data_IF_712126417303
#
_entry.id   IF_712126417303
#
_cell.length_a   1.000
_cell.length_b   1.000
_cell.length_c   1.000
_cell.angle_alpha   90.00
_cell.angle_beta   90.00
_cell.angle_gamma   90.00
#
_symmetry.space_group_name_H-M   'P 1'
#
loop_
_entity.id
_entity.type
_entity.pdbx_description
1 polymer ?
#
# COMPACT_ATOMS: atom_id res chain seq x y z
N UNK A 1 -21.44 16.69 -0.50
CA UNK A 1 -22.03 15.81 -1.72
C UNK A 1 -21.21 15.49 -2.80
N UNK A 2 -21.15 14.21 -3.48
CA UNK A 2 -20.44 13.45 -3.90
C UNK A 2 -20.83 14.17 -5.42
N UNK A 3 -19.57 14.09 -6.18
CA UNK A 3 -19.82 14.75 -7.71
C UNK A 3 -19.33 13.79 -8.82
N UNK A 4 -19.93 12.74 -9.30
CA UNK A 4 -18.92 11.94 -9.89
C UNK A 4 -18.74 12.11 -11.37
N UNK A 5 -18.03 11.60 -12.16
CA UNK A 5 -17.67 11.81 -13.74
C UNK A 5 -17.40 13.02 -14.00
N UNK A 6 -15.93 13.36 -12.70
CA UNK A 6 -15.43 14.92 -12.96
C UNK A 6 -13.91 14.50 -12.59
N UNK A 7 -13.14 14.66 -13.62
CA UNK A 7 -11.74 15.55 -13.86
C UNK A 7 -11.57 16.63 -13.59
N UNK A 8 -10.69 16.69 -12.53
CA UNK A 8 -9.53 17.90 -12.53
C UNK A 8 -8.61 17.96 -12.85
N UNK A 9 -8.61 19.12 -13.57
CA UNK A 9 -7.82 19.63 -14.69
C UNK A 9 -6.78 20.38 -14.29
N UNK A 10 -6.99 21.84 -13.46
CA UNK A 10 -5.99 22.57 -12.91
C UNK A 10 -6.84 22.88 -11.24
N UNK A 11 -5.71 23.61 -10.67
CA UNK A 11 -6.29 24.48 -9.68
C UNK A 11 -5.90 25.69 -9.65
N UNK A 12 -6.95 26.74 -8.81
CA UNK A 12 -7.50 27.75 -9.00
C UNK A 12 -6.14 28.63 -7.73
N UNK A 13 -5.61 29.65 -7.87
CA UNK A 13 -5.04 30.12 -7.00
C UNK A 13 -5.08 31.75 -6.86
N UNK A 14 -4.73 32.02 -5.86
CA UNK A 14 -4.83 34.07 -5.54
C UNK A 14 -3.73 34.60 -6.84
N UNK A 15 -3.62 35.75 -6.89
CA UNK A 15 -3.05 36.78 -7.54
C UNK A 15 -1.71 36.19 -7.67
N UNK A 16 -1.61 35.93 -6.00
CA UNK A 16 0.04 35.51 -5.66
C UNK A 16 0.72 34.34 -5.84
N UNK A 17 0.12 33.68 -6.04
CA UNK A 17 0.04 32.23 -6.02
C UNK A 17 0.45 31.60 -5.14
N UNK A 18 0.19 31.93 -3.55
CA UNK A 18 0.51 31.99 -2.20
C UNK A 18 -0.72 30.98 -1.93
N UNK A 19 -1.70 30.84 -2.44
CA UNK A 19 -2.68 30.09 -1.88
C UNK A 19 -3.72 29.66 -3.16
N UNK A 20 -4.04 28.35 -2.65
CA UNK A 20 -5.28 27.61 -3.08
C UNK A 20 -6.59 27.70 -3.05
N UNK A 21 -7.62 28.51 -4.06
CA UNK A 21 -8.53 28.78 -3.59
C UNK A 21 -10.09 28.10 -4.25
N UNK A 22 -9.56 26.85 -4.95
CA UNK A 22 -10.81 26.24 -5.61
C UNK A 22 -9.72 25.56 -6.68
N UNK A 23 -10.37 25.00 -7.75
CA UNK A 23 -10.39 23.94 -8.75
C UNK A 23 -11.20 24.07 -10.15
N UNK A 24 -10.33 23.60 -11.19
CA UNK A 24 -11.21 23.22 -12.73
C UNK A 24 -11.16 22.00 -12.42
N UNK A 25 -12.70 22.03 -12.82
CA UNK A 25 -13.39 20.36 -13.00
C UNK A 25 -13.75 20.01 -14.28
N UNK A 26 -13.56 19.49 -14.95
CA UNK A 26 -14.21 18.67 -16.78
C UNK A 26 -15.52 17.93 -16.54
N UNK A 27 -16.63 18.18 -16.61
CA UNK A 27 -17.36 16.99 -16.32
C UNK A 27 -17.47 16.10 -17.86
N UNK A 28 -17.44 15.18 -17.53
CA UNK A 28 -17.17 14.02 -18.81
C UNK A 28 -18.45 13.84 -19.45
N UNK A 29 -19.84 13.90 -18.88
CA UNK A 29 -21.32 13.21 -19.36
C UNK A 29 -21.48 14.76 -20.04
N UNK A 30 -20.93 15.89 -19.87
CA UNK A 30 -22.03 17.33 -20.59
C UNK A 30 -20.74 17.78 -21.82
N UNK A 31 -20.46 17.17 -22.54
CA UNK A 31 -19.41 17.67 -24.21
C UNK A 31 -18.20 18.31 -22.86
N UNK A 32 -18.09 18.02 -22.61
CA UNK A 32 -16.43 17.97 -21.81
C UNK A 32 -16.76 19.65 -20.94
N UNK A 33 -17.74 20.29 -20.31
CA UNK A 33 -17.94 21.24 -19.70
C UNK A 33 -16.74 21.56 -18.45
N UNK A 34 -15.66 22.80 -18.39
CA UNK A 34 -15.16 23.04 -17.25
C UNK A 34 -16.24 23.78 -16.65
N UNK A 35 -16.16 23.49 -15.00
CA UNK A 35 -16.87 24.12 -14.11
C UNK A 35 -15.49 24.62 -13.21
N UNK A 36 -15.76 25.74 -12.82
CA UNK A 36 -14.96 26.45 -11.28
C UNK A 36 -15.27 25.63 -9.85
N UNK A 37 -14.97 25.32 -9.04
CA UNK A 37 -15.16 25.38 -7.96
C UNK A 37 -14.67 25.51 -6.74
N UNK A 38 -14.71 26.48 -6.72
CA UNK A 38 -14.03 27.47 -5.40
C UNK A 38 -13.70 26.57 -3.85
N UNK A 39 -13.65 26.97 -3.22
CA UNK A 39 -13.10 26.20 -2.04
C UNK A 39 -11.91 26.59 -0.57
N UNK A 40 -11.93 26.80 0.54
CA UNK A 40 -11.56 26.95 1.18
C UNK A 40 -10.18 26.14 1.41
N UNK A 41 -10.14 24.95 1.28
CA UNK A 41 -9.09 23.93 1.22
C UNK A 41 -9.57 22.86 0.40
N UNK A 42 -8.33 22.62 -0.73
CA UNK A 42 -8.50 21.16 -2.08
C UNK A 42 -7.77 20.06 -1.26
N UNK A 43 -8.42 18.90 -0.75
CA UNK A 43 -7.66 18.30 -0.49
C UNK A 43 -7.18 16.79 -1.54
N UNK A 44 -6.32 16.94 -2.21
CA UNK A 44 -5.64 15.79 -3.55
C UNK A 44 -5.53 14.56 -2.52
N UNK A 45 -6.65 13.19 -3.21
CA UNK A 45 -6.94 11.70 -2.77
C UNK A 45 -6.47 11.13 -3.99
N UNK A 46 -6.18 11.85 -5.26
CA UNK A 46 -6.14 11.34 -6.52
C UNK A 46 -5.60 9.79 -6.39
N UNK A 47 -4.38 9.57 -5.89
CA UNK A 47 -3.69 8.43 -5.54
C UNK A 47 -2.16 8.72 -6.38
N UNK A 48 -1.60 7.22 -6.72
CA UNK A 48 -0.34 7.29 -7.10
C UNK A 48 -0.66 7.97 -8.32
N UNK A 49 -1.52 8.30 -9.39
CA UNK A 49 -1.46 9.22 -10.11
C UNK A 49 -1.69 10.84 -10.22
N UNK A 50 -1.77 11.07 -8.95
CA UNK A 50 -1.56 13.05 -8.45
C UNK A 50 -0.91 13.81 -9.27
N UNK A 51 -1.48 14.49 -9.90
CA UNK A 51 -1.26 15.84 -10.78
C UNK A 51 -0.71 16.89 -10.19
N UNK A 52 -0.92 16.67 -8.55
CA UNK A 52 0.20 17.62 -7.82
C UNK A 52 1.48 18.68 -8.07
N UNK A 53 1.97 17.18 -7.87
CA UNK A 53 3.69 17.83 -8.29
C UNK A 53 3.85 18.83 -9.67
N UNK A 54 2.74 18.62 -10.71
CA UNK A 54 2.92 19.18 -11.87
C UNK A 54 2.42 20.95 -11.58
N UNK A 55 1.21 20.36 -10.92
CA UNK A 55 0.44 21.95 -10.39
C UNK A 55 1.28 22.26 -9.85
N UNK A 56 2.37 22.04 -8.66
CA UNK A 56 2.58 23.21 -8.35
C UNK A 56 4.21 24.05 -8.74
N UNK A 57 4.46 22.75 -10.02
CA UNK A 57 5.67 23.11 -10.81
C UNK A 57 4.87 24.80 -11.34
N UNK A 58 3.34 24.29 -12.18
CA UNK A 58 3.04 25.74 -12.82
C UNK A 58 2.58 26.95 -11.99
N UNK A 59 3.06 26.76 -10.46
CA UNK A 59 2.68 27.60 -9.84
C UNK A 59 3.71 27.96 -8.94
N UNK A 60 5.01 27.49 -9.29
CA UNK A 60 6.09 28.28 -9.19
C UNK A 60 6.85 27.44 -7.69
N UNK A 61 6.28 26.70 -7.17
CA UNK A 61 6.56 25.72 -6.55
C UNK A 61 7.99 24.72 -6.63
N UNK A 62 8.57 24.53 -5.90
CA UNK A 62 9.18 22.93 -5.95
C UNK A 62 8.29 21.33 -6.14
N UNK A 63 8.43 20.87 -7.08
CA UNK A 63 8.02 19.56 -6.64
C UNK A 63 8.36 18.82 -5.79
N UNK A 64 7.79 18.35 -4.89
CA UNK A 64 8.42 17.02 -4.05
C UNK A 64 9.71 15.91 -4.33
N UNK A 65 10.71 15.95 -3.44
CA UNK A 65 11.82 15.14 -3.96
C UNK A 65 10.70 13.59 -4.07
N UNK A 66 11.13 12.55 -4.92
CA UNK A 66 10.28 11.55 -5.14
C UNK A 66 11.51 10.05 -4.38
N UNK A 67 11.24 9.32 -3.13
CA UNK A 67 11.94 7.58 -3.03
C UNK A 67 11.05 6.64 -3.70
N UNK A 68 11.35 6.28 -4.90
CA UNK A 68 11.36 4.77 -5.14
C UNK A 68 12.21 3.39 -4.94
N UNK A 69 11.26 2.24 -5.03
CA UNK A 69 11.90 1.16 -4.64
C UNK A 69 10.78 0.25 -5.57
N UNK A 70 12.04 -0.49 -6.51
CA UNK A 70 11.55 -0.88 -7.64
C UNK A 70 11.26 -2.34 -7.50
N UNK A 71 10.08 -3.14 -7.01
CA UNK A 71 9.92 -4.52 -7.15
C UNK A 71 9.53 -5.29 -8.12
N UNK A 72 8.09 -4.55 -9.40
CA UNK A 72 7.93 -5.34 -10.70
C UNK A 72 7.02 -6.39 -10.33
N UNK A 73 5.97 -5.47 -9.56
CA UNK A 73 5.21 -6.87 -9.03
C UNK A 73 3.66 -7.05 -10.30
N UNK A 74 3.15 -7.87 -10.34
CA UNK A 74 2.08 -7.74 -11.14
C UNK A 74 1.20 -9.20 -10.54
N UNK A 75 -0.44 -8.51 -11.01
CA UNK A 75 -1.39 -9.30 -9.98
C UNK A 75 -2.37 -9.76 -11.06
N UNK A 76 -3.14 -10.74 -11.18
CA UNK A 76 -3.75 -11.15 -11.48
C UNK A 76 -5.09 -11.66 -10.73
N UNK A 77 -6.51 -11.12 -10.79
CA UNK A 77 -7.33 -11.88 -9.62
C UNK A 77 -8.70 -11.82 -10.47
N UNK A 78 -9.54 -12.59 -9.56
CA UNK A 78 -11.03 -13.26 -10.16
C UNK A 78 -11.55 -14.27 -9.01
N UNK A 79 -12.73 -13.49 -8.98
CA UNK A 79 -14.22 -14.23 -8.51
C UNK A 79 -14.41 -15.30 -8.83
N UNK A 80 -14.70 -16.39 -8.14
CA UNK A 80 -15.32 -17.63 -8.00
C UNK A 80 -16.04 -17.95 -7.21
N UNK A 81 -17.17 -18.98 -7.40
CA UNK A 81 -18.37 -19.51 -6.67
C UNK A 81 -17.77 -20.57 -5.91
N UNK A 82 -17.60 -20.43 -4.36
CA UNK A 82 -17.47 -21.41 -3.35
C UNK A 82 -18.19 -22.42 -4.03
N UNK A 83 -17.44 -23.58 -4.26
CA UNK A 83 -17.90 -25.49 -4.24
C UNK A 83 -18.84 -25.72 -3.00
N UNK A 84 -20.13 -26.08 -3.06
CA UNK A 84 -20.79 -26.10 -2.17
C UNK A 84 -20.67 -27.58 -1.69
N UNK A 85 -20.04 -28.50 -1.94
CA UNK A 85 -19.67 -29.47 -1.32
C UNK A 85 -18.55 -29.68 -0.40
N UNK A 86 -17.46 -28.61 -0.37
CA UNK A 86 -16.47 -28.39 0.44
C UNK A 86 -16.26 -26.90 1.17
N UNK A 87 -16.78 -26.62 2.29
CA UNK A 87 -16.66 -25.21 2.20
C UNK A 87 -15.60 -25.27 3.44
N UNK A 88 -14.40 -24.76 3.36
CA UNK A 88 -13.12 -24.57 4.50
C UNK A 88 -13.63 -23.82 5.51
N UNK A 89 -13.08 -24.06 6.77
CA UNK A 89 -13.31 -23.36 7.98
C UNK A 89 -12.59 -21.38 8.10
N UNK A 90 -11.42 -21.71 6.95
CA UNK A 90 -10.76 -20.59 6.75
C UNK A 90 -11.32 -19.49 6.35
N UNK A 91 -11.22 -18.36 6.50
CA UNK A 91 -11.48 -16.92 5.55
C UNK A 91 -10.30 -16.61 4.60
N UNK A 92 -9.32 -16.75 4.94
CA UNK A 92 -8.69 -16.62 4.13
C UNK A 92 -6.80 -17.57 3.75
N UNK A 93 -7.08 -17.93 2.36
CA UNK A 93 -5.71 -19.27 2.50
C UNK A 93 -4.86 -18.50 1.82
N UNK A 94 -3.47 -17.91 1.84
CA UNK A 94 -2.35 -17.46 1.14
C UNK A 94 -1.15 -18.41 1.50
N UNK A 95 -0.41 -18.28 0.53
CA UNK A 95 0.79 -18.82 0.11
C UNK A 95 1.50 -17.61 -0.94
N UNK A 96 2.47 -17.40 0.30
CA UNK A 96 3.48 -16.21 0.59
C UNK A 96 4.87 -17.14 -0.17
N UNK A 97 5.63 -16.45 -0.52
CA UNK A 97 6.91 -16.19 -1.51
C UNK A 97 8.14 -16.61 -0.20
N UNK A 98 9.02 -17.58 -0.75
CA UNK A 98 10.20 -17.73 0.37
C UNK A 98 10.85 -16.71 -0.49
N UNK A 99 11.36 -15.51 -0.27
CA UNK A 99 12.44 -14.49 -1.11
C UNK A 99 13.84 -14.88 -0.05
N UNK A 100 15.04 -14.89 -0.87
CA UNK A 100 14.51 -14.50 -2.58
C UNK A 100 14.72 -15.77 -3.74
N UNK A 101 14.06 -17.07 -3.19
CA UNK A 101 14.07 -18.31 -4.28
C UNK A 101 12.81 -17.85 -5.07
N UNK A 102 11.68 -17.98 -4.35
CA UNK A 102 10.22 -17.84 -4.88
C UNK A 102 10.11 -16.17 -5.25
N UNK A 103 8.65 -16.13 -6.15
CA UNK A 103 8.50 -14.62 -6.49
C UNK A 103 7.16 -15.03 -6.74
N UNK A 104 6.64 -15.97 -6.56
CA UNK A 104 5.22 -16.18 -6.35
C UNK A 104 4.20 -16.15 -5.41
N UNK A 105 3.26 -15.05 -5.28
CA UNK A 105 2.21 -15.40 -3.99
C UNK A 105 0.91 -15.57 -4.98
N UNK A 106 -0.25 -16.58 -4.11
CA UNK A 106 -1.54 -16.40 -4.26
C UNK A 106 -2.55 -16.29 -3.08
N UNK A 107 -3.58 -16.02 -3.15
CA UNK A 107 -4.34 -15.99 -1.94
C UNK A 107 -6.07 -15.54 -2.33
N UNK A 108 -6.50 -16.57 -1.41
CA UNK A 108 -7.84 -16.74 -1.80
C UNK A 108 -8.42 -16.11 -0.92
N UNK A 109 -9.64 -14.96 -0.98
CA UNK A 109 -10.11 -14.85 0.58
C UNK A 109 -11.74 -14.83 0.02
N UNK A 110 -12.32 -15.24 0.98
CA UNK A 110 -14.07 -15.15 1.20
C UNK A 110 -14.82 -13.84 1.36
N UNK A 111 -15.67 -13.40 0.17
CA UNK A 111 -15.95 -12.25 0.09
C UNK A 111 -17.51 -12.51 -0.02
N UNK A 112 -18.23 -11.51 -0.09
CA UNK A 112 -19.87 -11.51 0.20
C UNK A 112 -20.35 -12.18 -0.91
N UNK A 113 -21.73 -12.74 -0.75
CA UNK A 113 -22.28 -13.69 -1.59
C UNK A 113 -21.82 -14.63 -2.50
N UNK A 114 -21.07 -16.24 -1.23
CA UNK A 114 -20.50 -17.12 -1.38
C UNK A 114 -19.44 -17.11 -2.30
N UNK A 115 -18.96 -15.97 -2.35
CA UNK A 115 -17.72 -16.27 -3.48
C UNK A 115 -16.37 -16.11 -2.61
N UNK A 116 -15.46 -16.46 -3.46
CA UNK A 116 -14.13 -16.04 -3.18
C UNK A 116 -13.93 -15.38 -4.15
N UNK A 117 -12.74 -14.56 -3.50
CA UNK A 117 -11.46 -13.45 -4.50
C UNK A 117 -10.18 -14.19 -4.77
N UNK A 118 -10.01 -14.93 -5.53
CA UNK A 118 -8.80 -15.42 -5.85
C UNK A 118 -7.30 -14.15 -6.56
N UNK A 119 -6.45 -14.43 -6.05
CA UNK A 119 -5.59 -12.86 -6.70
C UNK A 119 -3.97 -13.79 -6.23
N UNK A 120 -3.67 -13.97 -7.41
CA UNK A 120 -1.91 -14.55 -8.07
C UNK A 120 -1.58 -13.19 -8.22
N UNK A 121 -0.28 -13.50 -7.40
CA UNK A 121 0.65 -12.09 -7.84
C UNK A 121 2.28 -12.87 -7.89
N UNK A 122 3.10 -11.98 -8.85
CA UNK A 122 4.16 -12.32 -9.19
C UNK A 122 5.42 -11.19 -8.88
N UNK A 123 6.41 -10.99 -8.22
CA UNK A 123 7.57 -10.00 -8.12
C UNK A 123 8.65 -10.09 -9.80
N UNK A 124 9.29 -9.03 -9.70
CA UNK A 124 10.63 -8.94 -10.65
C UNK A 124 9.74 -9.27 -12.09
N UNK A 125 8.75 -8.98 -12.60
CA UNK A 125 8.14 -9.15 -14.01
C UNK A 125 7.77 -11.01 -13.85
N UNK A 126 8.04 -11.36 -12.98
CA UNK A 126 7.33 -12.75 -12.84
C UNK A 126 5.72 -12.89 -12.99
N UNK A 127 4.95 -11.86 -14.15
CA UNK A 127 3.89 -11.61 -13.79
C UNK A 127 3.01 -13.21 -14.31
N UNK A 128 1.69 -12.78 -13.67
CA UNK A 128 0.43 -14.26 -13.97
C UNK A 128 -0.32 -13.49 -14.84
N UNK A 129 -0.22 -14.77 -15.87
CA UNK A 129 -1.25 -15.19 -17.49
C UNK A 129 -2.48 -14.36 -16.92
N UNK A 130 -3.34 -13.49 -17.83
CA UNK A 130 -4.16 -13.23 -17.84
C UNK A 130 -5.52 -13.82 -18.71
N UNK A 131 -4.38 -15.23 -19.50
CA UNK A 131 -5.43 -16.12 -19.83
C UNK A 131 -6.03 -17.21 -18.68
N UNK A 132 -6.93 -18.42 -19.08
CA UNK A 132 -7.18 -19.13 -17.90
C UNK A 132 -6.70 -20.44 -17.39
N UNK A 133 -5.58 -20.64 -18.65
CA UNK A 133 -4.87 -21.64 -18.82
C UNK A 133 -3.45 -21.56 -17.95
N UNK A 134 -3.21 -20.09 -18.30
CA UNK A 134 -1.79 -19.80 -17.49
C UNK A 134 -2.28 -19.15 -16.32
N UNK A 135 -3.25 -18.83 -16.26
CA UNK A 135 -3.95 -18.49 -14.31
C UNK A 135 -3.61 -19.80 -13.28
N UNK A 136 -4.09 -20.98 -14.06
CA UNK A 136 -4.33 -22.01 -13.58
C UNK A 136 -2.97 -23.03 -13.23
N UNK A 137 -2.18 -22.28 -14.67
CA UNK A 137 -0.64 -22.69 -14.04
C UNK A 137 0.31 -22.39 -13.38
N UNK A 138 -0.19 -20.65 -13.39
CA UNK A 138 0.61 -20.10 -12.08
C UNK A 138 0.50 -20.63 -10.89
N UNK A 139 -1.05 -20.56 -10.50
CA UNK A 139 -1.67 -21.11 -9.42
C UNK A 139 -0.84 -22.80 -8.61
N UNK A 140 -0.79 -23.34 -9.96
CA UNK A 140 0.12 -24.71 -9.97
C UNK A 140 1.56 -24.84 -9.37
N UNK A 141 2.21 -23.51 -9.45
CA UNK A 141 3.48 -23.47 -9.46
C UNK A 141 4.01 -23.05 -8.50
N UNK A 142 3.00 -22.40 -7.59
CA UNK A 142 3.14 -21.65 -6.03
C UNK A 142 3.76 -23.08 -5.28
N UNK A 143 4.51 -22.71 -4.22
CA UNK A 143 5.55 -23.24 -3.22
C UNK A 143 4.82 -24.40 -2.97
N UNK A 144 3.11 -24.31 -2.06
CA UNK A 144 1.79 -24.78 -1.83
C UNK A 144 0.91 -25.54 -2.89
N UNK A 145 0.34 -26.60 -2.44
CA UNK A 145 -0.34 -26.82 -3.90
C UNK A 145 -1.58 -26.59 -4.17
N UNK A 146 -2.06 -26.33 -2.43
CA UNK A 146 -3.69 -26.17 -1.59
C UNK A 146 -4.31 -25.01 -2.22
N UNK A 147 -3.88 -24.32 -2.76
CA UNK A 147 -4.22 -23.03 -3.44
C UNK A 147 -4.86 -23.45 -4.87
N UNK A 148 -4.16 -24.10 -5.60
CA UNK A 148 -4.13 -24.61 -6.88
C UNK A 148 -5.39 -26.21 -6.84
N UNK A 149 -5.83 -26.72 -5.87
CA UNK A 149 -6.39 -27.47 -5.88
C UNK A 149 -7.73 -26.89 -5.03
N UNK A 150 -8.03 -25.98 -4.54
CA UNK A 150 -9.47 -25.15 -4.67
C UNK A 150 -9.69 -24.77 -5.61
N UNK A 151 -8.79 -23.57 -6.52
CA UNK A 151 -9.08 -22.71 -7.46
C UNK A 151 -9.34 -23.82 -8.75
N UNK A 152 -8.84 -25.03 -8.71
CA UNK A 152 -9.20 -25.98 -10.10
C UNK A 152 -10.33 -26.49 -9.95
N UNK A 153 -11.49 -26.33 -9.15
CA UNK A 153 -12.39 -27.03 -8.48
C UNK A 153 -13.82 -26.44 -8.50
N UNK A 154 -13.17 -24.58 -8.51
CA UNK A 154 -13.99 -23.11 -8.26
C UNK A 154 -14.13 -22.86 -9.73
N UNK A 155 -15.70 -22.51 -9.90
CA UNK A 155 -16.68 -22.15 -10.99
C UNK A 155 -16.31 -20.87 -11.10
N UNK A 156 -15.91 -19.98 -12.22
CA UNK A 156 -14.69 -18.87 -12.49
C UNK A 156 -16.36 -18.05 -12.22
N UNK A 157 -16.52 -16.54 -12.35
CA UNK A 157 -17.64 -15.95 -11.99
C UNK A 157 -17.45 -14.54 -12.86
N UNK A 158 -15.91 -14.21 -13.28
CA UNK A 158 -15.24 -12.98 -13.93
C UNK A 158 -14.47 -13.26 -14.53
N UNK A 159 -13.98 -12.37 -15.85
CA UNK A 159 -13.21 -12.48 -16.24
C UNK A 159 -11.95 -12.16 -15.46
N UNK A 160 -10.70 -12.57 -15.77
CA UNK A 160 -9.23 -12.07 -14.92
C UNK A 160 -9.28 -10.84 -15.20
N UNK A 161 -9.03 -9.79 -14.03
CA UNK A 161 -8.60 -8.70 -14.40
C UNK A 161 -7.10 -8.87 -13.37
N UNK A 162 -6.31 -8.31 -14.60
CA UNK A 162 -4.75 -7.67 -13.77
C UNK A 162 -4.55 -6.06 -13.37
N UNK A 163 -3.56 -6.22 -12.81
CA UNK A 163 -2.84 -5.14 -12.37
C UNK A 163 -1.43 -5.11 -12.33
N UNK A 164 -0.14 -4.05 -12.68
CA UNK A 164 0.96 -4.41 -12.50
C UNK A 164 1.44 -2.94 -11.49
N UNK A 165 2.29 -3.10 -10.64
CA UNK A 165 2.40 -2.34 -9.41
C UNK A 165 4.68 -2.15 -9.78
N UNK A 166 4.89 -1.17 -10.15
CA UNK A 166 6.49 -1.12 -10.44
C UNK A 166 7.08 -0.98 -9.37
N UNK A 167 6.91 0.09 -8.81
CA UNK A 167 7.22 0.62 -7.52
C UNK A 167 6.93 1.17 -6.71
N UNK A 168 7.09 0.96 -5.60
CA UNK A 168 6.64 1.86 -4.02
C UNK A 168 7.17 3.57 -4.73
N UNK A 169 6.15 3.80 -3.84
CA UNK A 169 6.70 5.71 -4.91
C UNK A 169 6.29 6.22 -3.52
N UNK A 170 7.08 7.05 -2.72
CA UNK A 170 7.45 8.38 -1.64
C UNK A 170 7.60 9.51 -2.21
N UNK A 171 6.51 10.19 -2.45
CA UNK A 171 7.01 12.34 -2.33
C UNK A 171 6.79 13.07 -1.26
N UNK A 172 8.28 13.24 -0.87
CA UNK A 172 8.35 13.74 0.11
C UNK A 172 7.79 15.55 0.53
N UNK A 173 6.60 15.52 0.51
CA UNK A 173 6.19 16.65 0.67
C UNK A 173 6.74 17.22 2.17
N UNK A 174 6.88 16.64 2.96
CA UNK A 174 7.30 17.10 4.11
C UNK A 174 8.52 17.60 4.25
N UNK A 175 9.27 17.53 3.00
CA UNK A 175 10.70 18.65 2.88
C UNK A 175 10.70 19.46 2.26
N UNK A 176 9.81 19.73 2.26
CA UNK A 176 9.54 21.11 0.93
C UNK A 176 9.84 22.32 1.77
N UNK A 177 10.70 23.50 1.41
CA UNK A 177 10.26 24.82 2.02
C UNK A 177 9.33 25.75 1.56
N UNK A 178 8.40 25.60 0.77
CA UNK A 178 7.22 25.93 0.26
C UNK A 178 6.50 25.54 0.08
N UNK A 179 4.93 25.71 0.54
CA UNK A 179 3.87 25.04 -0.01
C UNK A 179 2.53 25.53 -0.52
N UNK A 180 2.21 25.96 -1.66
CA UNK A 180 0.60 26.89 -1.30
C UNK A 180 -0.09 26.48 -0.17
N UNK A 181 -0.84 27.50 0.13
CA UNK A 181 -1.64 27.38 1.56
C UNK A 181 -3.39 26.90 0.46
N UNK A 182 -4.11 26.46 1.33
CA UNK A 182 -5.39 26.13 0.68
C UNK A 182 -5.63 24.86 0.03
N UNK A 183 -4.28 23.78 -0.10
CA UNK A 183 -3.78 22.49 -0.62
C UNK A 183 -3.52 21.79 0.41
N UNK A 184 -3.59 20.18 0.13
CA UNK A 184 -3.64 19.21 0.86
C UNK A 184 -3.17 18.48 -0.13
N UNK A 185 -2.23 17.23 0.62
CA UNK A 185 -2.31 15.93 0.01
C UNK A 185 -2.32 15.17 0.59
N UNK A 186 -2.80 13.68 0.23
CA UNK A 186 -3.29 12.65 1.24
C UNK A 186 -3.20 10.97 0.64
N UNK A 187 -2.89 10.14 1.55
CA UNK A 187 -2.85 9.02 0.87
C UNK A 187 -1.87 8.34 -0.20
N UNK A 188 -2.19 7.69 -1.34
CA UNK A 188 -1.53 7.50 -2.12
C UNK A 188 -0.86 8.42 -3.40
N UNK A 189 -1.24 9.71 -2.51
CA UNK A 189 -0.80 10.80 -3.57
C UNK A 189 0.31 10.96 -2.69
N UNK A 190 0.93 10.96 -1.81
CA UNK A 190 2.00 11.21 -0.51
C UNK A 190 2.64 9.88 -1.34
N UNK A 191 2.50 8.73 -0.59
CA UNK A 191 2.93 7.27 -0.71
C UNK A 191 2.55 6.10 -1.19
N UNK A 192 2.49 5.60 -2.28
CA UNK A 192 2.04 4.18 -2.91
C UNK A 192 2.88 3.22 -2.50
N UNK A 193 2.20 2.10 -1.50
CA UNK A 193 3.09 0.73 -1.49
C UNK A 193 2.36 -0.22 -2.13
N UNK A 194 3.69 -1.02 -2.52
CA UNK A 194 3.04 -2.51 -3.01
C UNK A 194 2.27 -2.85 -2.78
N UNK A 195 0.87 -2.98 -2.65
CA UNK A 195 -0.43 -3.69 -2.25
C UNK A 195 -0.33 -4.98 -1.76
N UNK A 196 0.76 -6.04 -2.08
CA UNK A 196 1.00 -7.36 -1.14
C UNK A 196 0.86 -7.23 0.47
N UNK A 197 1.10 -6.03 0.59
CA UNK A 197 1.51 -5.66 2.08
C UNK A 197 0.27 -4.84 2.98
N UNK A 198 -0.90 -4.92 2.62
CA UNK A 198 -2.41 -4.14 3.00
C UNK A 198 -2.36 -3.26 3.84
N UNK A 199 -0.88 -2.19 3.59
CA UNK A 199 -0.87 -0.76 4.47
C UNK A 199 -1.64 0.29 3.68
N UNK A 200 -1.81 0.26 2.51
CA UNK A 200 -2.39 1.78 1.87
C UNK A 200 -3.52 1.89 2.56
N UNK A 201 -4.42 1.22 2.61
CA UNK A 201 -5.99 1.39 2.97
C UNK A 201 -5.70 2.51 4.76
N UNK A 202 -5.08 1.61 5.45
CA UNK A 202 -4.32 1.86 6.56
C UNK A 202 -3.73 3.11 7.01
N UNK A 203 -3.22 3.31 6.53
CA UNK A 203 -2.12 4.61 5.93
C UNK A 203 -3.16 6.09 5.65
N UNK A 204 -4.20 5.91 5.08
CA UNK A 204 -4.95 6.99 4.56
C UNK A 204 -5.83 6.79 5.42
N UNK A 205 -6.26 5.98 6.04
CA UNK A 205 -7.29 6.12 7.55
C UNK A 205 -6.35 6.95 8.20
N UNK A 206 -5.38 6.72 8.49
CA UNK A 206 -4.81 7.77 10.25
C UNK A 206 -4.20 8.99 9.53
N UNK A 207 -3.89 9.17 8.22
CA UNK A 207 -3.89 10.44 7.61
C UNK A 207 -4.61 10.96 7.59
N UNK A 208 -6.38 10.43 7.71
CA UNK A 208 -7.45 11.22 7.14
C UNK A 208 -8.10 11.49 8.70
N UNK A 209 -7.75 10.97 9.98
CA UNK A 209 -7.76 11.51 11.23
C UNK A 209 -6.99 12.47 12.22
N UNK A 210 -5.41 12.59 11.58
CA UNK A 210 -4.48 13.03 11.48
C UNK A 210 -5.07 14.73 10.88
N UNK A 211 -5.80 14.40 9.87
CA UNK A 211 -6.22 15.60 8.78
C UNK A 211 -7.73 16.03 9.75
N UNK A 212 -8.74 15.29 10.23
CA UNK A 212 -9.79 15.76 11.22
C UNK A 212 -9.26 16.34 12.43
N UNK A 213 -8.13 16.21 13.30
CA UNK A 213 -7.39 16.62 14.20
C UNK A 213 -6.87 18.10 14.18
N UNK A 214 -6.22 18.21 12.85
CA UNK A 214 -5.59 19.55 12.85
C UNK A 214 -7.17 20.54 12.15
N UNK A 215 -7.79 20.13 11.56
CA UNK A 215 -9.36 20.99 10.95
C UNK A 215 -9.78 21.58 12.47
N UNK A 216 -10.07 20.72 13.51
CA UNK A 216 -11.13 20.98 14.28
C UNK A 216 -10.05 21.65 15.44
N UNK A 217 -9.14 21.55 15.46
CA UNK A 217 -8.09 22.49 16.23
C UNK A 217 -7.80 23.82 15.22
N UNK A 218 -7.92 23.34 14.16
CA UNK A 218 -7.94 24.87 13.41
C UNK A 218 -9.15 25.67 12.95
N UNK A 219 -10.44 24.92 13.37
CA UNK A 219 -11.81 26.08 13.74
C UNK A 219 -11.63 27.27 14.27
N UNK A 220 -10.74 27.30 15.59
CA UNK A 220 -10.44 28.52 16.16
C UNK A 220 -9.00 29.81 15.16
N UNK A 221 -9.78 29.45 13.67
CA UNK A 221 -9.23 30.74 12.82
C UNK A 221 -7.45 30.69 12.36
N UNK A 222 -6.80 29.41 12.54
CA UNK A 222 -5.26 29.40 11.93
C UNK A 222 -4.73 27.89 11.25
N UNK A 223 -5.59 27.76 10.18
CA UNK A 223 -5.01 27.48 9.34
C UNK A 223 -4.02 28.07 8.31
N UNK A 224 -2.97 28.91 8.79
CA UNK A 224 -1.34 28.95 7.97
C UNK A 224 -1.00 28.05 8.49
N UNK A 225 0.12 27.82 7.45
CA UNK A 225 1.20 26.34 7.83
C UNK A 225 0.62 25.31 8.44
N UNK A 226 -0.96 24.79 7.59
CA UNK A 226 -1.54 23.86 8.43
C UNK A 226 -0.87 22.81 7.65
N UNK A 227 -0.24 22.70 5.93
CA UNK A 227 0.37 22.05 5.22
C UNK A 227 1.91 21.41 6.35
N UNK A 228 2.79 22.18 6.68
CA UNK A 228 3.94 21.74 6.98
C UNK A 228 3.34 21.02 8.41
N UNK A 229 2.47 20.89 9.17
CA UNK A 229 2.49 20.11 10.21
C UNK A 229 1.96 18.98 9.69
N UNK A 230 1.06 19.14 8.42
CA UNK A 230 -0.03 17.88 8.58
C UNK A 230 1.11 17.04 7.44
N UNK A 231 1.93 17.41 6.59
CA UNK A 231 3.01 16.60 5.98
C UNK A 231 4.25 15.55 6.64
N UNK A 232 4.45 16.76 7.65
CA UNK A 232 5.65 15.91 9.06
C UNK A 232 4.72 15.01 9.55
N UNK A 233 3.76 15.11 9.93
CA UNK A 233 2.76 14.03 10.71
C UNK A 233 2.59 13.05 9.49
N UNK A 234 1.95 13.06 8.13
CA UNK A 234 1.55 12.11 7.36
C UNK A 234 3.18 11.26 6.93
N UNK A 235 4.20 11.71 7.37
CA UNK A 235 5.71 11.49 6.92
C UNK A 235 6.17 10.53 8.39
N UNK A 236 5.62 10.97 9.15
CA UNK A 236 5.68 10.06 10.48
C UNK A 236 4.73 8.63 10.03
N UNK A 237 3.51 8.25 9.94
CA UNK A 237 2.64 7.61 9.64
C UNK A 237 3.23 6.78 8.15
N UNK A 238 3.96 7.04 7.67
CA UNK A 238 4.40 6.68 6.04
C UNK A 238 5.90 5.58 6.69
N UNK A 239 6.16 6.15 7.45
CA UNK A 239 7.43 5.69 7.39
C UNK A 239 7.79 4.55 7.78
N UNK A 240 7.01 3.85 8.50
CA UNK A 240 6.87 2.40 8.87
C UNK A 240 6.61 1.36 8.46
N UNK A 241 5.39 1.66 7.32
CA UNK A 241 4.71 0.75 6.50
C UNK A 241 5.94 0.97 5.32
N UNK A 242 6.60 2.17 4.81
CA UNK A 242 7.64 2.40 3.99
C UNK A 242 9.07 1.23 4.16
N UNK A 243 9.50 0.96 5.59
CA UNK A 243 10.43 0.57 6.04
C UNK A 243 10.10 -1.31 6.08
N UNK A 244 9.08 -1.71 6.52
CA UNK A 244 8.44 -2.55 6.40
C UNK A 244 8.59 -3.33 5.18
N UNK A 245 7.64 -2.64 4.11
CA UNK A 245 7.27 -3.49 2.46
C UNK A 245 8.35 -3.40 1.92
N UNK A 246 9.04 -1.97 2.20
CA UNK A 246 10.70 -2.03 1.03
C UNK A 246 12.13 -3.18 1.94
N UNK A 247 11.98 -3.32 2.76
CA UNK A 247 12.59 -4.46 3.63
C UNK A 247 12.77 -5.23 2.82
N UNK A 248 11.44 -5.92 2.89
CA UNK A 248 10.81 -7.21 2.99
C UNK A 248 11.11 -7.29 0.82
N UNK A 249 10.98 -6.42 -0.07
CA UNK A 249 11.66 -6.21 -1.33
C UNK A 249 12.75 -6.28 -1.24
N UNK A 250 13.60 -5.78 -0.32
CA UNK A 250 15.30 -5.68 -0.50
C UNK A 250 15.36 -6.91 -0.02
N UNK A 251 14.66 -8.37 -0.10
CA UNK A 251 14.84 -9.61 -0.41
C UNK A 251 15.70 -10.25 -1.38
N UNK A 252 15.24 -9.69 -2.27
CA UNK A 252 15.47 -9.98 -3.53
C UNK A 252 17.11 -9.28 -3.93
N UNK A 253 17.79 -10.14 -4.51
CA UNK A 253 18.82 -8.56 -5.20
C UNK A 253 18.14 -7.91 -6.45
N UNK A 254 17.65 -8.32 -7.30
CA UNK A 254 17.07 -7.45 -8.46
C UNK A 254 16.22 -6.52 -8.37
N UNK A 255 15.55 -6.13 -6.70
CA UNK A 255 14.74 -4.97 -6.46
C UNK A 255 16.19 -3.67 -6.58
N UNK A 256 15.45 -2.74 -7.14
CA UNK A 256 15.85 -1.56 -7.90
C UNK A 256 15.78 -0.26 -6.65
N UNK A 257 16.32 0.53 -6.52
CA UNK A 257 16.45 1.40 -5.47
C UNK A 257 17.77 1.23 -4.29
N UNK A 258 17.67 2.53 -3.80
CA UNK A 258 18.88 3.00 -2.44
C UNK A 258 18.35 1.68 -1.37
N UNK A 259 19.35 0.71 -1.16
CA UNK A 259 19.09 0.04 -0.13
C UNK A 259 19.51 0.38 1.09
N UNK A 260 18.44 0.83 2.72
CA UNK A 260 19.08 1.72 3.09
C UNK A 260 20.15 0.67 4.18
N UNK A 261 21.27 1.79 5.01
CA UNK A 261 22.05 0.76 5.80
C UNK A 261 21.41 -0.45 7.08
N UNK A 262 21.77 -1.61 7.58
CA UNK A 262 21.10 -2.24 8.11
C UNK A 262 20.05 -2.98 7.67
N UNK A 263 19.63 -3.21 6.24
CA UNK A 263 18.74 -3.74 5.94
C UNK A 263 19.03 -5.48 5.90
N UNK A 264 20.03 -5.53 5.51
CA UNK A 264 21.03 -6.87 5.78
C UNK A 264 20.73 -7.68 7.46
N UNK A 265 20.65 -6.66 8.45
CA UNK A 265 20.20 -7.21 9.93
C UNK A 265 18.73 -7.31 9.78
N UNK A 266 17.94 -6.06 9.47
CA UNK A 266 16.57 -6.35 9.48
C UNK A 266 15.78 -7.71 9.15
N UNK A 267 16.61 -7.83 8.08
CA UNK A 267 16.34 -9.24 6.98
C UNK A 267 16.60 -10.39 7.65
N UNK A 268 17.26 -10.07 8.00
CA UNK A 268 18.11 -11.38 9.27
C UNK A 268 17.35 -11.82 10.31
N UNK A 269 17.08 -10.89 11.01
CA UNK A 269 16.26 -10.43 12.48
C UNK A 269 14.65 -11.01 12.44
N UNK A 270 13.93 -10.38 11.08
CA UNK A 270 12.74 -10.60 10.36
C UNK A 270 12.04 -12.17 10.11
N UNK A 271 13.60 -12.53 9.66
CA UNK A 271 12.74 -14.06 8.88
C UNK A 271 13.31 -15.03 10.52
N UNK A 272 13.86 -14.16 11.31
CA UNK A 272 14.31 -15.36 12.81
C UNK A 272 13.01 -14.93 13.65
N UNK A 273 12.07 -14.02 13.10
CA UNK A 273 10.66 -13.42 14.45
C UNK A 273 9.82 -14.30 13.28
N UNK A 274 9.89 -14.04 12.32
CA UNK A 274 9.35 -14.95 11.61
C UNK A 274 8.17 -16.44 12.33
N UNK A 275 9.75 -17.22 12.47
CA UNK A 275 9.82 -18.57 12.74
C UNK A 275 9.57 -18.16 14.44
N UNK A 276 9.94 -17.59 14.84
CA UNK A 276 9.51 -17.56 16.33
C UNK A 276 7.78 -17.16 16.15
N UNK A 277 7.50 -16.56 15.80
CA UNK A 277 5.94 -16.56 15.75
C UNK A 277 5.03 -17.86 15.80
N UNK A 278 5.40 -18.71 15.19
CA UNK A 278 5.34 -20.05 15.07
C UNK A 278 4.74 -20.68 16.83
N UNK A 279 5.98 -20.42 17.45
CA UNK A 279 5.95 -20.82 18.60
C UNK A 279 6.38 -20.40 20.28
N UNK A 280 6.23 -19.19 19.81
CA UNK A 280 5.66 -17.64 20.97
C UNK A 280 5.15 -16.82 20.62
N UNK A 281 3.57 -16.62 21.39
CA UNK A 281 2.31 -16.05 21.66
C UNK A 281 2.94 -14.26 21.84
N UNK A 282 3.97 -14.08 22.14
CA UNK A 282 4.61 -12.98 22.80
C UNK A 282 4.77 -12.28 21.77
N UNK A 283 6.11 -13.62 20.76
CA UNK A 283 6.72 -12.68 19.62
C UNK A 283 5.07 -12.40 18.82
N UNK A 284 4.70 -13.49 18.41
CA UNK A 284 3.65 -12.99 17.05
C UNK A 284 2.55 -11.97 17.65
N UNK A 285 2.33 -11.67 19.16
CA UNK A 285 1.73 -10.64 19.28
C UNK A 285 1.79 -9.38 19.10
N UNK A 286 3.38 -9.21 19.48
CA UNK A 286 4.16 -7.91 19.26
C UNK A 286 4.55 -7.54 17.58
N UNK A 287 4.44 -8.65 17.15
CA UNK A 287 4.86 -8.52 15.66
C UNK A 287 3.69 -8.12 15.18
N UNK A 288 2.80 -9.08 15.22
CA UNK A 288 1.30 -8.29 14.28
C UNK A 288 0.52 -7.08 15.29
N UNK A 289 1.33 -6.90 16.31
CA UNK A 289 0.89 -5.11 16.66
C UNK A 289 1.56 -4.28 15.99
N UNK A 290 2.98 -4.56 15.63
CA UNK A 290 3.66 -3.64 14.29
C UNK A 290 3.24 -3.05 13.13
N UNK A 291 2.49 -4.63 12.51
CA UNK A 291 1.87 -5.33 11.09
C UNK A 291 0.99 -4.56 11.45
N UNK A 292 -0.16 -4.03 12.13
CA UNK A 292 -1.57 -3.43 12.33
C UNK A 292 -1.04 -1.82 12.63
N UNK A 293 0.27 -1.73 13.02
CA UNK A 293 0.61 -0.48 13.38
C UNK A 293 -0.07 0.49 14.59
N UNK A 294 -0.17 -0.71 15.08
CA UNK A 294 -0.88 -0.68 16.57
C UNK A 294 0.83 -0.08 17.50
N UNK A 295 1.66 -0.12 17.19
CA UNK A 295 2.99 -0.20 17.51
C UNK A 295 4.22 0.19 16.67
N UNK A 296 5.14 0.97 17.16
CA UNK A 296 6.08 1.40 16.50
C UNK A 296 6.75 0.29 16.03
N UNK A 297 7.82 0.21 14.99
CA UNK A 297 8.85 -1.05 14.66
C UNK A 297 9.59 -1.21 15.20
N UNK A 298 10.34 -0.32 16.29
CA UNK A 298 11.15 -0.32 17.75
C UNK A 298 10.51 -1.33 18.98
N UNK A 299 9.18 -1.33 18.85
CA UNK A 299 8.70 -2.39 19.48
C UNK A 299 9.18 -3.81 19.68
N UNK A 300 9.65 -4.14 18.31
CA UNK A 300 9.81 -5.80 17.68
C UNK A 300 11.36 -6.03 18.64
N UNK A 301 12.64 -4.89 18.81
CA UNK A 301 13.62 -4.63 19.51
C UNK A 301 13.68 -4.78 20.81
N UNK A 302 12.26 -4.39 21.40
CA UNK A 302 12.15 -4.65 22.85
C UNK A 302 12.81 -5.97 23.43
N UNK A 303 14.03 -5.69 24.66
CA UNK A 303 14.87 -7.01 25.17
C UNK A 303 14.00 -7.88 25.90
N UNK A 304 13.06 -8.15 25.80
CA UNK A 304 12.11 -9.22 25.95
C UNK A 304 11.73 -9.85 24.54
N UNK A 305 11.06 -9.03 23.41
CA UNK A 305 11.47 -10.31 22.42
C UNK A 305 12.54 -10.27 21.37
N UNK A 306 13.67 -9.33 21.50
CA UNK A 306 14.79 -9.99 20.94
C UNK A 306 15.44 -10.92 21.56
N UNK A 307 15.87 -11.14 22.89
CA UNK A 307 15.70 -12.51 23.30
C UNK A 307 15.38 -13.61 23.30
N UNK A 308 13.72 -13.38 22.83
CA UNK A 308 12.58 -14.80 22.29
C UNK A 308 13.43 -14.89 20.85
N UNK A 309 13.24 -14.17 20.41
CA UNK A 309 13.69 -13.84 18.58
C UNK A 309 14.86 -14.63 18.46
N UNK A 310 15.90 -14.50 19.03
CA UNK A 310 17.57 -14.77 19.52
C UNK A 310 17.55 -16.21 19.99
N UNK A 311 16.57 -16.83 21.60
CA UNK A 311 16.37 -18.53 22.09
C UNK A 311 15.39 -18.85 20.80
N UNK A 312 14.53 -18.43 20.23
CA UNK A 312 13.76 -19.42 19.49
C UNK A 312 14.19 -20.56 18.67
N UNK A 313 14.77 -21.92 18.75
CA UNK A 313 14.90 -23.01 18.52
C UNK A 313 14.07 -23.47 16.92
N UNK A 314 14.58 -23.14 15.97
CA UNK A 314 14.11 -23.54 14.37
C UNK A 314 13.71 -25.17 15.07
N UNK A 315 12.34 -25.20 15.25
CA UNK A 315 11.65 -26.25 14.22
C UNK A 315 12.34 -27.02 12.94
N UNK A 316 12.75 -27.97 13.29
CA UNK A 316 12.63 -28.95 12.01
C UNK A 316 11.40 -29.00 11.11
N UNK A 317 11.53 -28.36 9.61
CA UNK A 317 10.92 -28.39 8.95
C UNK A 317 9.99 -30.16 8.59
N UNK A 318 9.23 -29.98 8.80
CA UNK A 318 8.40 -31.42 8.31
C UNK A 318 9.13 -32.00 7.39
N UNK A 319 10.16 -33.02 7.14
CA UNK A 319 10.34 -33.96 6.18
C UNK A 319 9.14 -34.25 5.16
N UNK A 320 9.43 -33.76 3.70
CA UNK A 320 8.69 -33.81 2.49
C UNK A 320 7.56 -35.09 2.46
#
# INVERSE_FOLDING_TARGET
MIQPRRVVNSLLSDAKQTRVTGLHAECIDKGKTVETLEADLVVDASGRGSQTPLWLEGLGYEKPAETSVGIHIGYASRLFEIPRSARPDWKILGVYTQAPTSRKYGVIQSVEGNRWLVTLAGNLRDYPPADEAGFLEFARQLDHPELYEWVRRATPLTPIATHRFPTHLWRRYEQLSRFPEGLLVVGDAICSFNPIYGQGMSVSALEAQALQEYLSQGAQGNTRSLWGRFFKTAAKIVKNPWMLGTGADFLYPQTEGERPLGTTFLNWYTARMYRACDSDPLVATRFYEVMHLLKEPTAIFNPGVFIRVLAGRAKPSPSK
#
